data_IF_107242231469
#
_entry.id   IF_107242231469
#
_cell.length_a   1.000
_cell.length_b   1.000
_cell.length_c   1.000
_cell.angle_alpha   90.00
_cell.angle_beta   90.00
_cell.angle_gamma   90.00
#
_symmetry.space_group_name_H-M   'P 1'
#
loop_
_entity.id
_entity.type
_entity.pdbx_description
1 polymer ?
#
# COMPACT_ATOMS: atom_id res chain seq x y z
N UNK A 1 6.32 -4.89 -28.70
CA UNK A 1 6.59 -3.48 -27.49
C UNK A 1 6.51 -3.58 -26.35
N UNK A 2 6.13 -5.24 -25.75
CA UNK A 2 6.18 -5.22 -23.92
C UNK A 2 7.39 -5.54 -23.97
N UNK A 3 8.29 -6.27 -24.68
CA UNK A 3 9.85 -6.51 -23.88
C UNK A 3 10.93 -4.78 -23.95
N UNK A 4 10.63 -3.52 -24.54
CA UNK A 4 11.26 -2.57 -24.58
C UNK A 4 10.66 -2.04 -22.68
N UNK A 5 9.38 -2.36 -22.42
CA UNK A 5 8.72 -1.88 -21.15
C UNK A 5 9.68 -2.64 -19.93
N UNK A 6 10.34 -3.82 -20.15
CA UNK A 6 11.08 -4.50 -19.53
C UNK A 6 12.24 -4.23 -19.26
N UNK A 7 13.38 -4.27 -20.34
CA UNK A 7 14.05 -3.05 -19.89
C UNK A 7 14.32 -2.01 -19.70
N UNK A 8 13.07 -0.74 -20.14
CA UNK A 8 13.02 0.25 -19.24
C UNK A 8 13.01 -0.14 -17.97
N UNK A 9 12.03 -0.83 -17.38
CA UNK A 9 11.77 -1.19 -16.07
C UNK A 9 13.54 -1.72 -15.15
N UNK A 10 14.10 -2.26 -15.58
CA UNK A 10 15.62 -2.41 -15.40
C UNK A 10 16.31 -1.42 -15.21
N UNK A 11 16.36 -0.80 -16.35
CA UNK A 11 17.32 0.15 -16.32
C UNK A 11 16.77 1.19 -15.30
N UNK A 12 15.38 1.81 -15.35
CA UNK A 12 14.85 3.13 -14.12
C UNK A 12 15.76 2.19 -13.00
N UNK A 13 15.04 0.76 -12.35
CA UNK A 13 15.69 0.08 -11.07
C UNK A 13 16.95 0.26 -11.05
N UNK A 14 18.07 0.25 -11.65
CA UNK A 14 19.03 0.26 -11.90
C UNK A 14 19.63 1.39 -11.79
N UNK A 15 19.59 2.54 -12.54
CA UNK A 15 19.71 3.80 -12.68
C UNK A 15 19.18 4.39 -11.26
N UNK A 16 18.59 4.31 -10.78
CA UNK A 16 17.25 4.80 -9.40
C UNK A 16 18.47 4.50 -8.16
N UNK A 17 19.38 3.01 -8.10
CA UNK A 17 20.47 3.12 -6.56
C UNK A 17 21.42 4.40 -7.21
N UNK A 18 21.53 5.18 -8.50
CA UNK A 18 22.45 6.26 -7.95
C UNK A 18 22.28 7.05 -7.21
N UNK A 19 21.24 6.94 -6.44
CA UNK A 19 20.81 7.55 -4.77
C UNK A 19 21.65 7.37 -3.75
N UNK A 20 22.44 6.64 -4.18
CA UNK A 20 23.15 6.12 -2.95
C UNK A 20 24.60 6.89 -3.07
N UNK A 21 25.26 7.53 -4.51
CA UNK A 21 25.92 8.39 -4.13
C UNK A 21 25.70 9.63 -3.43
N UNK A 22 26.71 10.21 -2.32
CA UNK A 22 26.07 11.33 -1.27
C UNK A 22 26.60 12.69 -2.24
N UNK A 23 26.70 12.92 -3.22
CA UNK A 23 27.13 14.03 -3.86
C UNK A 23 25.70 14.59 -4.39
N UNK A 24 24.90 13.52 -4.38
CA UNK A 24 23.41 13.41 -5.34
C UNK A 24 22.05 14.41 -4.32
N UNK A 25 22.19 15.68 -4.78
CA UNK A 25 21.39 16.52 -3.82
C UNK A 25 19.83 15.75 -3.64
N UNK A 26 19.43 16.46 -2.92
CA UNK A 26 18.21 15.58 -2.32
C UNK A 26 16.91 15.85 -3.59
N UNK A 27 16.93 16.86 -4.52
CA UNK A 27 15.79 16.62 -5.50
C UNK A 27 16.11 15.40 -6.28
N UNK A 28 17.29 15.46 -6.63
CA UNK A 28 17.78 14.18 -7.47
C UNK A 28 17.31 12.70 -6.53
N UNK A 29 17.87 12.96 -5.55
CA UNK A 29 17.10 11.51 -5.08
C UNK A 29 16.51 11.27 -5.13
N UNK A 30 15.21 12.13 -5.32
CA UNK A 30 13.95 12.11 -5.40
C UNK A 30 13.31 11.93 -6.90
N UNK A 31 14.09 12.36 -7.49
CA UNK A 31 13.90 11.86 -9.09
C UNK A 31 14.00 10.40 -9.72
N UNK A 32 15.41 10.21 -8.81
CA UNK A 32 16.08 8.25 -8.32
C UNK A 32 14.69 7.70 -7.94
N UNK A 33 13.93 8.30 -6.78
CA UNK A 33 13.20 7.45 -6.36
C UNK A 33 11.75 7.44 -6.77
N UNK A 34 11.67 8.48 -8.05
CA UNK A 34 10.54 8.25 -8.90
C UNK A 34 10.79 7.11 -9.84
N UNK A 35 12.11 7.11 -10.22
CA UNK A 35 12.50 6.19 -11.00
C UNK A 35 12.78 4.97 -10.25
N UNK A 36 12.64 4.33 -9.46
CA UNK A 36 12.33 3.06 -8.79
C UNK A 36 11.03 2.58 -9.02
N UNK A 37 9.84 3.60 -8.45
CA UNK A 37 8.66 3.16 -8.79
C UNK A 37 8.13 2.65 -10.25
N UNK A 38 8.66 3.74 -11.30
CA UNK A 38 8.55 3.22 -12.25
C UNK A 38 9.35 2.08 -12.52
N UNK A 39 10.15 1.35 -11.90
CA UNK A 39 10.83 0.44 -12.69
C UNK A 39 9.90 -0.70 -12.43
N UNK A 40 9.85 -0.85 -10.71
CA UNK A 40 9.11 -1.83 -10.51
C UNK A 40 7.58 -2.46 -10.72
N UNK A 41 6.82 -0.98 -12.02
CA UNK A 41 5.53 -0.72 -12.41
C UNK A 41 5.78 -1.64 -13.66
N UNK A 42 6.81 -0.94 -14.36
CA UNK A 42 7.49 -1.62 -15.64
C UNK A 42 7.83 -3.18 -15.59
N UNK A 43 8.24 -3.69 -14.68
CA UNK A 43 8.74 -4.69 -14.45
C UNK A 43 7.27 -5.66 -14.34
N UNK A 44 6.80 -5.32 -13.32
CA UNK A 44 5.54 -6.28 -12.52
C UNK A 44 4.47 -5.92 -14.12
N UNK A 45 4.02 -5.18 -14.44
CA UNK A 45 3.07 -4.96 -15.51
C UNK A 45 3.71 -5.48 -17.02
N UNK A 46 4.96 -5.80 -16.68
CA UNK A 46 5.07 -6.58 -18.27
C UNK A 46 4.87 -7.93 -17.91
N UNK A 47 5.40 -8.87 -17.14
CA UNK A 47 4.94 -9.90 -16.22
C UNK A 47 3.72 -10.36 -16.44
N UNK A 48 2.47 -9.01 -15.90
CA UNK A 48 1.05 -9.23 -16.18
C UNK A 48 0.76 -9.80 -17.11
N UNK A 49 1.04 -8.23 -18.64
CA UNK A 49 0.59 -8.43 -19.89
C UNK A 49 1.33 -9.87 -20.08
N UNK A 50 2.90 -10.51 -20.29
CA UNK A 50 2.92 -11.27 -20.74
C UNK A 50 2.36 -13.02 -20.03
N UNK A 51 1.97 -13.19 -19.12
CA UNK A 51 1.64 -14.21 -18.53
C UNK A 51 -0.39 -13.89 -18.67
N UNK A 52 -1.07 -12.82 -18.53
CA UNK A 52 -2.59 -12.80 -18.19
C UNK A 52 -3.13 -11.88 -19.71
N UNK A 53 -2.10 -11.04 -20.24
CA UNK A 53 -2.74 -10.65 -21.26
C UNK A 53 -3.73 -9.12 -21.04
N UNK A 54 -3.52 -8.79 -19.69
CA UNK A 54 -4.10 -7.49 -18.91
C UNK A 54 -3.04 -6.83 -18.15
N UNK A 55 -3.66 -5.27 -18.28
CA UNK A 55 -2.77 -4.30 -18.16
C UNK A 55 -3.78 -3.33 -17.31
N UNK A 56 -3.09 -2.96 -16.28
CA UNK A 56 -4.23 -2.30 -14.93
C UNK A 56 -3.53 -0.58 -15.60
N UNK A 57 -1.88 -0.18 -16.40
CA UNK A 57 -2.20 1.34 -16.41
C UNK A 57 -3.31 1.14 -17.76
N UNK A 58 -3.45 0.52 -18.55
CA UNK A 58 -4.26 0.81 -19.99
C UNK A 58 -5.84 0.90 -19.24
N UNK A 59 -5.81 0.06 -18.33
CA UNK A 59 -7.35 0.25 -17.69
C UNK A 59 -7.89 1.52 -16.90
N UNK A 60 -6.94 2.03 -16.23
CA UNK A 60 -6.66 3.40 -15.41
C UNK A 60 -7.36 4.30 -16.62
N UNK A 61 -6.27 4.30 -17.88
CA UNK A 61 -6.35 5.07 -18.78
C UNK A 61 -7.53 5.17 -19.72
N UNK A 62 -8.51 4.00 -19.99
CA UNK A 62 -9.59 3.82 -20.26
C UNK A 62 -10.67 4.98 -20.42
N UNK A 63 -11.00 5.09 -19.38
CA UNK A 63 -11.98 6.09 -19.26
C UNK A 63 -11.70 7.04 -18.06
N UNK A 64 -12.08 8.75 -18.15
CA UNK A 64 -11.98 9.31 -17.39
C UNK A 64 -12.45 9.21 -15.50
N UNK A 65 -13.87 8.20 -15.83
CA UNK A 65 -13.96 7.50 -14.40
C UNK A 65 -12.70 6.48 -13.80
N UNK A 66 -12.27 6.09 -14.88
CA UNK A 66 -11.24 4.75 -13.73
C UNK A 66 -10.03 5.82 -13.69
N UNK A 67 -9.65 6.88 -14.62
CA UNK A 67 -8.84 7.69 -13.73
C UNK A 67 -9.30 8.63 -12.76
N UNK A 68 -10.21 9.21 -12.47
CA UNK A 68 -10.61 9.71 -11.18
C UNK A 68 -10.83 8.93 -10.08
N UNK A 69 -11.02 7.79 -10.38
CA UNK A 69 -11.20 6.80 -9.32
C UNK A 69 -10.12 6.07 -9.23
N UNK A 70 -9.12 6.09 -9.57
CA UNK A 70 -7.11 6.27 -9.45
C UNK A 70 -7.05 7.04 -8.78
N UNK A 71 -7.04 8.34 -9.27
CA UNK A 71 -6.71 9.29 -8.40
C UNK A 71 -7.23 9.94 -7.30
N UNK A 72 -8.68 9.39 -6.83
CA UNK A 72 -9.01 9.37 -5.58
C UNK A 72 -8.60 8.58 -4.96
N UNK A 73 -8.37 7.32 -5.43
CA UNK A 73 -7.89 5.59 -4.53
C UNK A 73 -6.67 6.56 -3.81
N UNK A 74 -5.81 6.82 -4.80
CA UNK A 74 -4.36 7.50 -4.26
C UNK A 74 -4.27 8.39 -3.05
N UNK A 75 -5.41 9.64 -3.57
CA UNK A 75 -5.56 10.66 -2.77
C UNK A 75 -5.79 10.55 -0.87
N UNK A 76 -7.08 9.14 -1.17
CA UNK A 76 -7.38 8.45 -0.28
C UNK A 76 -6.78 7.95 0.96
N UNK A 77 -6.02 6.90 0.00
CA UNK A 77 -4.94 6.00 0.66
C UNK A 77 -3.64 6.97 1.03
N UNK A 78 -3.16 7.55 0.47
CA UNK A 78 -2.27 8.70 1.01
C UNK A 78 -2.80 9.60 2.12
N UNK A 79 -3.74 9.87 2.59
CA UNK A 79 -4.58 10.89 3.49
C UNK A 79 -4.57 9.45 4.61
N UNK A 80 -4.81 8.32 4.22
CA UNK A 80 -4.41 7.05 5.21
C UNK A 80 -3.28 6.91 5.80
N UNK A 81 -2.48 7.21 4.81
CA UNK A 81 -1.12 6.34 5.00
C UNK A 81 -0.47 7.56 5.56
N UNK A 82 -0.16 9.34 5.16
CA UNK A 82 0.70 10.30 5.39
C UNK A 82 0.12 10.61 6.81
N UNK A 83 -1.65 10.92 6.53
CA UNK A 83 -2.54 11.75 7.26
C UNK A 83 -2.22 10.99 8.70
N UNK A 84 -2.42 9.15 8.69
CA UNK A 84 -2.38 8.91 10.23
C UNK A 84 -1.36 8.38 10.10
N UNK A 85 -0.72 7.78 9.72
CA UNK A 85 0.98 7.00 10.42
C UNK A 85 1.78 7.90 10.34
N UNK A 86 1.91 8.66 9.91
CA UNK A 86 2.69 10.26 9.96
C UNK A 86 2.21 10.73 10.42
N UNK A 87 1.34 12.09 10.22
CA UNK A 87 1.21 13.18 10.85
C UNK A 87 -0.02 13.02 12.04
N UNK A 88 -0.39 11.66 12.74
CA UNK A 88 -1.27 11.52 13.69
C UNK A 88 -0.23 10.42 14.17
N UNK A 89 -0.09 9.65 14.22
CA UNK A 89 1.07 8.50 14.62
C UNK A 89 2.87 8.45 14.98
N UNK A 90 2.89 9.72 14.07
CA UNK A 90 4.74 10.13 13.82
C UNK A 90 5.72 8.52 13.80
N UNK A 91 4.90 7.95 12.77
CA UNK A 91 5.78 6.49 12.50
C UNK A 91 7.00 6.77 11.87
N UNK A 92 6.91 7.59 10.84
CA UNK A 92 8.24 7.95 10.33
C UNK A 92 7.98 10.08 9.89
N UNK A 93 9.27 10.44 9.06
CA UNK A 93 9.26 11.66 8.94
C UNK A 93 10.18 11.98 7.79
N UNK A 94 9.61 13.00 7.08
CA UNK A 94 10.05 13.16 5.93
C UNK A 94 11.79 14.19 5.66
N UNK A 95 12.81 13.87 6.27
CA UNK A 95 13.58 15.05 6.61
C UNK A 95 13.75 16.44 6.02
N UNK A 96 13.67 16.00 4.19
CA UNK A 96 14.17 16.58 3.37
C UNK A 96 13.08 17.43 2.56
N UNK A 97 11.94 17.17 3.14
CA UNK A 97 10.78 18.13 2.71
C UNK A 97 10.52 19.26 3.35
N UNK A 98 10.45 20.46 2.13
CA UNK A 98 9.37 21.29 2.10
C UNK A 98 7.73 21.25 2.52
N UNK A 99 6.61 21.78 2.98
CA UNK A 99 5.28 21.50 2.88
C UNK A 99 5.16 22.16 1.50
N UNK A 100 5.24 22.70 0.61
CA UNK A 100 5.40 23.40 -0.72
C UNK A 100 5.63 22.12 -1.40
N UNK A 101 6.80 21.66 -1.16
CA UNK A 101 7.34 20.73 -1.97
C UNK A 101 6.68 19.02 -1.89
N UNK A 102 6.43 18.80 -0.47
CA UNK A 102 5.33 17.73 -0.16
C UNK A 102 3.77 17.96 -0.62
N UNK A 103 3.12 19.12 -0.79
CA UNK A 103 2.17 19.32 -0.85
C UNK A 103 2.28 18.97 -2.69
N UNK A 104 3.09 19.17 -3.30
CA UNK A 104 3.21 19.78 -4.81
C UNK A 104 3.46 17.76 -5.20
N UNK A 105 4.14 16.84 -4.64
CA UNK A 105 4.32 15.49 -4.67
C UNK A 105 3.45 14.91 -4.27
N UNK A 106 2.35 14.90 -3.02
CA UNK A 106 1.41 14.31 -2.24
C UNK A 106 1.03 13.28 -3.46
N UNK A 107 -0.01 13.86 -4.63
CA UNK A 107 -0.66 13.11 -5.13
C UNK A 107 -0.31 12.47 -6.35
N UNK A 108 0.94 12.62 -7.29
CA UNK A 108 2.10 11.85 -7.76
C UNK A 108 2.89 10.62 -7.16
N UNK A 109 3.25 11.55 -5.93
CA UNK A 109 3.98 10.27 -5.47
C UNK A 109 3.18 9.03 -4.63
N UNK A 110 1.75 9.21 -4.26
CA UNK A 110 1.00 8.12 -3.58
C UNK A 110 0.63 7.41 -4.92
N UNK A 111 0.49 8.26 -6.12
CA UNK A 111 -0.01 7.38 -7.64
C UNK A 111 1.16 6.30 -7.76
N UNK A 112 2.36 6.97 -7.69
CA UNK A 112 3.10 6.18 -8.14
C UNK A 112 4.02 4.72 -6.90
N UNK A 113 3.56 4.82 -5.29
CA UNK A 113 3.46 4.59 -4.71
C UNK A 113 2.16 2.97 -5.02
N UNK A 114 1.13 3.40 -4.95
CA UNK A 114 -0.17 2.60 -5.09
C UNK A 114 0.21 1.70 -6.38
N UNK A 115 0.37 2.42 -7.53
CA UNK A 115 0.83 2.07 -9.02
C UNK A 115 2.23 0.40 -8.22
N UNK A 116 3.05 0.77 -7.84
CA UNK A 116 3.99 -0.28 -7.65
C UNK A 116 3.30 -1.25 -6.68
N UNK A 117 2.44 -0.43 -5.70
CA UNK A 117 1.92 -2.08 -4.93
C UNK A 117 0.57 -2.87 -5.52
N UNK A 118 0.43 -2.29 -6.08
CA UNK A 118 -0.98 -2.94 -7.15
C UNK A 118 -0.05 -3.79 -8.26
N UNK A 119 0.50 -3.19 -9.25
CA UNK A 119 1.46 -3.89 -9.90
C UNK A 119 2.37 -5.47 -9.48
N UNK A 120 3.09 -4.96 -8.56
CA UNK A 120 4.10 -5.88 -7.70
C UNK A 120 2.98 -6.81 -7.06
N UNK A 121 1.89 -6.97 -6.82
CA UNK A 121 0.74 -7.97 -6.28
C UNK A 121 0.07 -8.80 -7.78
N UNK A 122 -0.05 -8.02 -8.61
CA UNK A 122 -0.64 -8.65 -10.00
C UNK A 122 0.03 -9.37 -10.64
N UNK A 123 1.62 -9.06 -10.36
CA UNK A 123 2.99 -9.89 -11.27
C UNK A 123 3.11 -11.19 -10.65
N UNK A 124 3.25 -11.08 -8.65
CA UNK A 124 3.05 -11.95 -8.34
C UNK A 124 1.42 -12.91 -8.17
N UNK A 125 0.42 -12.62 -7.64
CA UNK A 125 -0.79 -13.30 -8.33
C UNK A 125 -0.75 -14.18 -9.89
N UNK A 126 -0.26 -13.46 -10.53
CA UNK A 126 -0.15 -14.23 -12.04
C UNK A 126 0.45 -15.18 -11.91
N UNK A 127 1.81 -15.19 -11.44
CA UNK A 127 2.94 -15.92 -11.26
C UNK A 127 2.95 -17.34 -10.57
N UNK A 128 1.85 -16.89 -9.39
CA UNK A 128 1.34 -17.98 -8.83
C UNK A 128 -0.23 -18.83 -9.25
N UNK A 129 -0.68 -18.19 -9.96
CA UNK A 129 -2.02 -19.00 -10.34
C UNK A 129 -1.33 -19.47 -11.82
N UNK A 130 -0.12 -19.09 -12.21
CA UNK A 130 0.21 -20.27 -13.24
C UNK A 130 0.69 -21.50 -13.09
N UNK A 131 1.69 -21.44 -11.61
CA UNK A 131 1.92 -22.55 -10.96
C UNK A 131 1.44 -23.44 -9.94
N UNK A 132 0.55 -22.61 -9.65
CA UNK A 132 -0.87 -23.66 -8.76
C UNK A 132 -1.89 -23.87 -10.06
N UNK A 133 -1.88 -25.72 -10.24
CA UNK A 133 -2.38 -25.75 -11.41
C UNK A 133 -4.28 -26.46 -10.58
N UNK A 134 -5.35 -25.47 -10.56
CA UNK A 134 -6.52 -25.65 -9.64
C UNK A 134 -8.01 -25.26 -10.41
N UNK A 135 -9.11 -25.29 -10.05
CA UNK A 135 -10.11 -24.70 -10.22
C UNK A 135 -10.00 -23.50 -9.46
N UNK A 136 -9.72 -22.26 -9.99
CA UNK A 136 -9.94 -20.93 -9.43
C UNK A 136 -11.24 -20.39 -9.12
N UNK A 137 -11.99 -21.01 -8.21
CA UNK A 137 -13.49 -21.15 -7.94
C UNK A 137 -13.67 -20.38 -6.57
N UNK A 138 -14.42 -19.74 -6.52
CA UNK A 138 -15.17 -19.15 -5.44
C UNK A 138 -16.71 -19.50 -5.51
N UNK A 139 -17.05 -20.42 -4.41
CA UNK A 139 -18.29 -21.01 -4.26
C UNK A 139 -19.16 -20.19 -3.98
N UNK A 140 -20.84 -20.06 -3.82
CA UNK A 140 -22.23 -19.31 -3.63
C UNK A 140 -21.74 -19.71 -2.07
N UNK A 141 -21.99 -18.11 -1.56
CA UNK A 141 -21.98 -17.27 -0.46
C UNK A 141 -22.61 -18.58 0.75
N UNK A 142 -21.94 -18.98 1.50
CA UNK A 142 -22.44 -19.75 2.70
C UNK A 142 -23.23 -18.84 3.60
N UNK A 143 -23.95 -19.96 4.53
CA UNK A 143 -25.58 -19.31 5.14
C UNK A 143 -24.99 -18.18 6.23
N UNK A 144 -23.69 -18.64 7.18
CA UNK A 144 -22.87 -17.48 7.70
C UNK A 144 -22.67 -16.71 7.39
N UNK A 145 -22.06 -16.53 6.37
CA UNK A 145 -21.14 -15.24 5.52
C UNK A 145 -22.43 -14.18 5.62
N UNK A 146 -23.43 -13.67 5.80
CA UNK A 146 -24.53 -12.89 5.56
C UNK A 146 -24.29 -12.54 6.95
N UNK A 147 -24.12 -12.93 7.98
CA UNK A 147 -24.33 -12.46 9.60
C UNK A 147 -22.52 -12.23 9.35
N UNK A 148 -21.91 -12.64 9.39
CA UNK A 148 -20.06 -12.67 9.10
C UNK A 148 -19.93 -11.25 8.40
N UNK A 149 -20.16 -11.26 7.42
CA UNK A 149 -20.32 -9.18 6.73
C UNK A 149 -20.82 -8.21 7.44
N UNK A 150 -21.66 -8.88 7.82
CA UNK A 150 -22.96 -7.56 8.70
C UNK A 150 -21.61 -7.42 10.00
N UNK A 151 -21.06 -8.37 10.47
CA UNK A 151 -20.78 -8.21 12.09
C UNK A 151 -19.03 -7.90 11.82
N UNK A 152 -18.42 -8.01 10.66
CA UNK A 152 -17.17 -7.16 10.10
C UNK A 152 -17.44 -5.93 9.37
N UNK A 153 -17.99 -5.40 9.09
CA UNK A 153 -18.61 -4.08 8.68
C UNK A 153 -18.63 -3.56 10.05
N UNK A 154 -20.14 -3.46 10.54
CA UNK A 154 -19.78 -3.11 12.34
C UNK A 154 -18.73 -2.97 13.09
N UNK A 155 -17.64 -3.57 13.42
CA UNK A 155 -16.70 -3.97 13.90
C UNK A 155 -15.57 -2.91 12.89
N UNK A 156 -15.84 -2.42 11.76
CA UNK A 156 -14.92 -1.70 10.47
C UNK A 156 -15.23 -0.55 11.35
N UNK A 157 -16.79 -0.12 11.31
CA UNK A 157 -17.15 1.53 11.59
C UNK A 157 -16.61 1.43 13.02
N UNK A 158 -16.75 0.65 14.07
CA UNK A 158 -16.43 0.80 15.22
C UNK A 158 -14.94 1.22 15.53
N UNK A 159 -13.97 0.35 15.11
CA UNK A 159 -12.62 0.26 15.78
C UNK A 159 -11.99 1.79 14.52
N UNK A 160 -12.84 2.12 13.35
CA UNK A 160 -12.26 3.50 12.29
C UNK A 160 -12.77 4.70 13.64
N UNK A 161 -13.77 4.20 14.05
CA UNK A 161 -14.26 5.88 14.88
C UNK A 161 -13.44 6.15 15.86
N UNK A 162 -13.19 4.77 16.58
CA UNK A 162 -12.32 4.54 18.35
C UNK A 162 -10.91 5.04 17.98
N UNK A 163 -10.34 4.62 17.06
CA UNK A 163 -9.12 4.38 16.34
C UNK A 163 -8.74 6.17 16.05
N UNK A 164 -9.74 6.55 15.25
CA UNK A 164 -9.55 8.16 15.12
C UNK A 164 -9.47 9.12 16.19
N UNK A 165 -10.66 8.53 17.25
CA UNK A 165 -11.02 9.42 18.22
C UNK A 165 -9.74 9.38 19.13
N UNK A 166 -8.80 8.30 19.39
CA UNK A 166 -7.94 8.37 20.39
C UNK A 166 -6.84 9.01 19.45
N UNK A 167 -6.11 8.85 18.24
CA UNK A 167 -5.57 9.66 17.99
C UNK A 167 -6.09 11.45 17.62
N UNK A 168 -6.72 11.58 17.69
CA UNK A 168 -7.46 13.14 17.54
C UNK A 168 -7.13 13.71 18.87
N UNK A 169 -7.16 12.82 19.85
CA UNK A 169 -6.97 12.90 21.64
C UNK A 169 -5.67 13.24 21.62
N UNK A 170 -4.88 12.39 21.18
CA UNK A 170 -3.41 11.82 21.37
C UNK A 170 -3.06 13.48 20.88
N UNK A 171 -3.61 13.78 19.27
CA UNK A 171 -2.56 14.67 18.68
C UNK A 171 -3.08 16.22 19.58
N UNK A 172 -4.14 16.81 20.03
CA UNK A 172 -4.07 17.49 20.51
C UNK A 172 -3.52 17.77 21.84
N UNK A 173 -3.45 16.89 22.55
CA UNK A 173 -2.59 16.50 23.86
C UNK A 173 -1.27 17.13 23.48
N UNK A 174 -0.51 16.17 22.25
CA UNK A 174 0.92 16.63 21.86
C UNK A 174 1.21 17.91 21.12
N UNK A 175 2.05 18.65 21.57
CA UNK A 175 2.30 19.74 20.88
C UNK A 175 3.47 19.79 19.92
N UNK A 176 3.71 18.72 19.42
CA UNK A 176 4.36 18.67 18.12
C UNK A 176 3.99 19.40 17.00
N UNK A 177 5.06 20.00 16.15
CA UNK A 177 4.93 20.64 14.90
C UNK A 177 5.12 19.25 14.17
N UNK A 178 4.03 19.81 12.92
CA UNK A 178 3.47 18.85 11.84
C UNK A 178 4.67 18.75 10.96
N UNK A 179 5.78 19.36 11.04
CA UNK A 179 7.12 19.12 10.26
C UNK A 179 7.80 19.59 11.21
N UNK A 180 9.13 17.98 11.28
CA UNK A 180 10.07 18.31 12.52
C UNK A 180 11.58 18.94 11.66
N UNK A 181 12.29 19.50 11.75
CA UNK A 181 13.85 19.73 12.00
C UNK A 181 14.65 18.07 11.50
N UNK A 182 15.39 18.31 11.16
CA UNK A 182 16.69 17.39 11.60
C UNK A 182 17.32 17.33 12.54
N UNK A 183 17.61 18.46 13.60
CA UNK A 183 17.94 18.42 14.43
C UNK A 183 17.22 18.39 16.02
N UNK A 184 15.51 17.91 15.72
CA UNK A 184 15.05 17.23 16.39
C UNK A 184 15.43 16.32 16.82
N UNK A 185 16.36 15.34 17.70
CA UNK A 185 16.03 14.10 18.21
C UNK A 185 15.10 14.16 18.89
N UNK A 186 13.89 13.54 19.19
CA UNK A 186 12.32 13.28 19.84
C UNK A 186 13.11 12.86 20.58
N UNK A 187 13.72 13.60 21.22
CA UNK A 187 14.09 12.86 23.06
C UNK A 187 12.82 13.34 23.73
N UNK A 188 11.54 13.24 23.38
CA UNK A 188 10.42 13.33 24.25
C UNK A 188 10.21 12.25 25.15
N UNK A 189 10.77 12.08 26.00
CA UNK A 189 10.53 10.98 26.61
C UNK A 189 8.89 10.15 27.04
N UNK A 190 8.03 11.12 27.12
CA UNK A 190 6.64 10.66 27.35
C UNK A 190 5.82 10.56 25.76
N UNK A 191 6.27 10.45 24.88
CA UNK A 191 5.75 9.90 23.35
C UNK A 191 5.58 8.37 23.39
N UNK A 192 4.12 8.30 24.31
CA UNK A 192 3.41 6.93 23.69
C UNK A 192 2.83 6.90 22.05
N UNK A 193 3.43 5.86 21.17
CA UNK A 193 3.16 5.62 19.81
C UNK A 193 1.37 5.28 20.01
N UNK A 194 0.66 5.74 19.26
CA UNK A 194 -0.46 5.52 18.70
C UNK A 194 -0.37 4.32 18.05
N UNK A 195 0.60 3.27 18.21
CA UNK A 195 0.70 2.63 17.20
C UNK A 195 -0.63 1.36 16.69
N UNK A 196 -1.10 0.99 18.10
CA UNK A 196 -2.79 0.26 18.21
C UNK A 196 -3.70 0.74 17.65
N UNK A 197 -3.42 2.16 17.83
CA UNK A 197 -4.66 3.11 17.03
C UNK A 197 -4.29 2.93 15.30
N UNK A 198 -3.34 3.06 15.08
CA UNK A 198 -3.03 3.32 13.70
C UNK A 198 -3.81 2.06 13.09
N UNK A 199 -2.84 0.80 14.02
CA UNK A 199 -3.31 -0.77 13.21
C UNK A 199 -4.76 -0.76 13.57
N UNK A 200 -5.66 -0.29 14.31
CA UNK A 200 -7.25 -0.59 14.21
C UNK A 200 -7.85 0.08 13.86
N UNK A 201 -7.36 0.98 12.83
CA UNK A 201 -8.19 2.01 12.00
C UNK A 201 -7.56 1.47 10.72
N UNK A 202 -6.80 1.13 10.40
CA UNK A 202 -6.26 0.10 9.08
C UNK A 202 -6.81 -1.71 8.58
N UNK A 203 -7.39 -1.80 10.30
CA UNK A 203 -7.81 -3.40 10.35
C UNK A 203 -9.62 -3.14 10.06
N UNK A 204 -10.02 -1.47 11.05
CA UNK A 204 -11.21 -1.42 10.53
C UNK A 204 -11.57 -0.92 9.38
N UNK A 205 -10.61 0.49 8.58
CA UNK A 205 -10.68 0.68 7.20
C UNK A 205 -11.16 -0.68 6.31
N UNK A 206 -10.26 -1.61 6.26
CA UNK A 206 -10.28 -3.32 5.73
C UNK A 206 -11.38 -3.60 6.19
N UNK A 207 -11.95 -4.11 7.31
CA UNK A 207 -13.10 -5.14 7.38
C UNK A 207 -14.41 -4.20 6.88
N UNK A 208 -14.37 -2.57 7.08
CA UNK A 208 -15.50 -2.12 6.03
C UNK A 208 -15.49 -2.73 5.10
N UNK A 209 -14.38 -2.49 4.49
CA UNK A 209 -14.30 -2.53 2.97
C UNK A 209 -14.45 -3.74 2.69
N UNK A 210 -14.39 -4.88 2.96
CA UNK A 210 -14.85 -6.25 2.71
C UNK A 210 -16.48 -6.23 2.97
N UNK A 211 -17.15 -5.71 3.89
CA UNK A 211 -18.56 -5.22 4.04
C UNK A 211 -18.73 -4.96 2.81
N UNK A 212 -18.19 -3.83 2.45
CA UNK A 212 -18.88 -2.99 1.09
C UNK A 212 -18.98 -4.01 -0.14
N UNK A 213 -17.35 -4.40 -0.15
CA UNK A 213 -17.28 -5.79 -0.92
C UNK A 213 -18.55 -6.46 -1.29
N UNK A 214 -18.62 -7.29 -0.29
CA UNK A 214 -20.20 -8.23 0.00
C UNK A 214 -21.09 -7.29 -0.09
N UNK A 215 -21.51 -6.27 0.58
CA UNK A 215 -22.76 -5.53 -0.12
C UNK A 215 -23.20 -5.48 -1.33
N UNK A 216 -22.11 -4.70 -2.42
CA UNK A 216 -21.96 -4.78 -3.57
C UNK A 216 -21.89 -5.90 -4.34
N UNK A 217 -22.06 -7.19 -3.70
CA UNK A 217 -22.24 -8.52 -4.22
C UNK A 217 -20.71 -9.53 -4.89
N UNK A 218 -19.75 -8.48 -4.66
CA UNK A 218 -18.79 -8.97 -5.41
C UNK A 218 -17.91 -9.90 -4.37
N UNK A 219 -16.73 -10.73 -5.27
CA UNK A 219 -15.85 -11.28 -4.24
C UNK A 219 -14.80 -10.11 -3.07
N UNK A 220 -14.68 -10.94 -2.36
CA UNK A 220 -13.97 -10.20 -1.24
C UNK A 220 -11.97 -10.69 -0.79
N UNK A 221 -11.43 -10.48 -0.56
CA UNK A 221 -9.94 -11.40 -0.20
C UNK A 221 -10.24 -11.93 0.66
N UNK A 222 -11.44 -11.74 2.25
CA UNK A 222 -11.64 -12.90 3.19
C UNK A 222 -12.71 -13.90 2.21
N UNK A 223 -13.65 -13.61 0.96
CA UNK A 223 -14.34 -14.40 0.61
C UNK A 223 -13.37 -15.78 -0.09
N UNK A 224 -12.41 -15.10 -0.64
CA UNK A 224 -11.54 -16.11 -1.49
C UNK A 224 -10.85 -17.07 -0.45
N UNK A 225 -10.48 -16.21 0.66
CA UNK A 225 -9.82 -17.49 1.82
C UNK A 225 -10.93 -18.48 2.27
N UNK A 226 -12.08 -17.56 2.63
CA UNK A 226 -13.24 -18.87 2.71
C UNK A 226 -13.12 -20.29 2.05
N UNK A 227 -13.74 -19.39 0.65
CA UNK A 227 -13.35 -20.85 -0.24
C UNK A 227 -12.60 -21.31 -0.96
N UNK A 228 -10.98 -21.20 -0.20
CA UNK A 228 -10.01 -21.67 -0.41
C UNK A 228 -9.14 -21.28 -1.56
N UNK A 229 -9.08 -19.99 -1.42
CA UNK A 229 -8.73 -19.11 -3.24
C UNK A 229 -7.41 -18.95 -2.16
N UNK A 230 -6.58 -19.29 -1.66
CA UNK A 230 -5.40 -18.53 -0.87
C UNK A 230 -4.16 -17.64 -1.77
N UNK A 231 -4.52 -17.84 -3.33
CA UNK A 231 -3.64 -17.30 -4.21
C UNK A 231 -3.72 -15.71 -3.68
N UNK A 232 -4.50 -15.22 -3.53
CA UNK A 232 -4.29 -13.49 -3.35
C UNK A 232 -3.74 -13.23 -2.00
N UNK A 233 -3.63 -13.75 -0.99
CA UNK A 233 -3.03 -14.06 0.44
C UNK A 233 -1.53 -13.83 -0.02
N UNK A 234 -1.34 -15.01 -0.66
CA UNK A 234 -0.04 -15.14 -0.70
C UNK A 234 0.65 -14.28 -1.58
N UNK A 235 0.13 -14.07 -2.83
CA UNK A 235 0.30 -12.38 -3.63
C UNK A 235 0.42 -11.00 -3.09
N UNK A 236 0.09 -11.15 -1.51
CA UNK A 236 0.46 -9.85 -0.85
C UNK A 236 1.14 -10.13 -0.22
N UNK A 237 1.14 -11.11 0.68
CA UNK A 237 2.69 -11.36 1.31
C UNK A 237 4.09 -11.15 0.56
N UNK A 238 4.08 -12.32 -0.37
CA UNK A 238 5.20 -12.23 -1.07
C UNK A 238 5.60 -10.65 -2.05
N UNK A 239 4.62 -9.61 -2.61
CA UNK A 239 4.24 -9.00 -3.10
C UNK A 239 4.96 -7.63 -2.56
N UNK A 240 4.08 -7.55 -0.82
CA UNK A 240 4.42 -6.50 -0.32
C UNK A 240 5.62 -6.82 0.72
N UNK A 241 6.77 -8.12 1.05
CA UNK A 241 7.64 -8.57 1.53
C UNK A 241 8.53 -8.62 -0.17
N UNK A 242 8.69 -8.35 -1.29
CA UNK A 242 9.55 -8.18 -2.19
C UNK A 242 9.78 -6.68 -2.17
N UNK A 243 8.22 -5.84 -2.52
CA UNK A 243 8.75 -4.36 -2.89
C UNK A 243 8.95 -3.60 -1.78
N UNK A 244 8.56 -4.37 -0.54
CA UNK A 244 8.92 -3.32 0.98
C UNK A 244 11.09 -3.23 0.91
N UNK A 245 11.45 -4.83 0.84
CA UNK A 245 12.81 -5.32 0.90
C UNK A 245 13.44 -3.97 -0.13
N UNK A 246 13.10 -3.69 -1.42
CA UNK A 246 13.67 -3.33 -2.43
C UNK A 246 13.51 -1.59 -2.15
N UNK A 247 12.15 -1.57 -1.60
CA UNK A 247 11.93 -0.13 -1.52
C UNK A 247 12.95 0.54 -0.34
N UNK A 248 13.01 -0.30 1.00
CA UNK A 248 14.06 0.21 1.84
C UNK A 248 15.02 -0.13 1.75
N UNK A 249 15.80 -1.20 0.62
CA UNK A 249 17.04 -0.95 0.45
C UNK A 249 17.59 0.36 -0.32
N UNK A 250 16.40 1.42 -1.03
CA UNK A 250 16.61 2.01 -1.52
C UNK A 250 16.28 3.55 -1.01
N UNK A 251 15.88 3.66 0.42
CA UNK A 251 15.39 4.21 1.12
C UNK A 251 16.70 4.66 2.39
N UNK A 252 17.15 3.53 2.78
CA UNK A 252 17.93 3.78 3.91
C UNK A 252 19.24 4.62 3.34
N UNK A 253 19.46 4.33 2.26
CA UNK A 253 21.01 4.70 1.82
C UNK A 253 20.79 6.49 1.71
N UNK A 254 19.10 6.75 0.60
CA UNK A 254 18.84 7.61 0.50
C UNK A 254 18.54 8.85 1.38
N UNK A 255 18.03 8.33 2.04
CA UNK A 255 17.24 9.03 3.65
C UNK A 255 15.72 10.17 3.06
N UNK A 256 15.14 9.29 2.03
CA UNK A 256 14.03 9.70 1.68
C UNK A 256 12.93 10.23 2.62
N UNK A 257 12.87 9.21 3.90
CA UNK A 257 11.99 9.19 5.06
C UNK A 257 13.06 8.36 6.44
N UNK A 258 12.45 8.67 7.23
CA UNK A 258 13.33 7.70 8.84
C UNK A 258 11.99 7.96 9.33
N UNK A 259 12.47 6.60 9.81
CA UNK A 259 11.34 5.42 11.01
C UNK A 259 11.63 6.23 12.17
N UNK A 260 10.60 6.38 12.71
CA UNK A 260 10.33 6.94 14.14
C UNK A 260 9.22 6.58 15.18
N UNK A 261 9.69 6.66 16.44
CA UNK A 261 8.62 5.93 17.53
C UNK A 261 8.16 4.62 17.13
N UNK A 262 8.42 3.66 16.37
CA UNK A 262 7.84 2.52 16.22
C UNK A 262 8.33 1.33 17.71
N UNK A 263 7.26 0.43 17.81
CA UNK A 263 6.77 -0.27 18.84
C UNK A 263 7.89 -1.10 18.47
N UNK A 264 9.00 -1.36 19.85
CA UNK A 264 10.27 -2.70 19.50
C UNK A 264 10.96 -1.94 18.57
N UNK A 265 11.47 -1.06 18.29
CA UNK A 265 12.32 -0.25 17.38
C UNK A 265 13.69 -0.28 17.37
N UNK A 266 14.26 -1.47 19.04
CA UNK A 266 15.20 -2.27 18.66
C UNK A 266 15.76 -3.05 18.33
N UNK A 267 14.71 -4.04 17.68
CA UNK A 267 14.34 -4.81 16.63
C UNK A 267 14.66 -4.61 15.52
N UNK A 268 15.78 -4.01 14.56
CA UNK A 268 15.86 -3.58 13.44
C UNK A 268 16.82 -4.34 12.83
N UNK A 269 16.86 -4.44 11.60
CA UNK A 269 17.27 -5.09 10.34
C UNK A 269 18.26 -3.80 9.56
N UNK A 270 18.99 -3.42 9.22
CA UNK A 270 19.59 -1.94 8.38
C UNK A 270 19.33 -1.07 8.83
N UNK A 271 19.10 -0.53 9.88
CA UNK A 271 18.35 0.39 10.66
C UNK A 271 16.73 0.65 10.70
N UNK A 272 15.95 -0.53 9.85
CA UNK A 272 15.07 -0.43 9.67
C UNK A 272 14.17 -1.63 11.06
N UNK A 273 12.86 -1.07 11.83
CA UNK A 273 12.27 -1.68 12.62
C UNK A 273 11.54 -2.72 11.79
N UNK A 274 11.80 -4.15 12.65
CA UNK A 274 10.67 -5.64 11.95
C UNK A 274 9.51 -5.20 11.70
N UNK A 275 8.87 -4.84 12.57
CA UNK A 275 7.38 -4.72 12.11
C UNK A 275 7.02 -4.01 11.56
N UNK A 276 7.87 -3.01 10.26
CA UNK A 276 7.71 -2.16 8.80
C UNK A 276 7.11 -3.37 8.28
N UNK A 277 7.98 -4.60 8.09
CA UNK A 277 7.71 -5.40 7.24
C UNK A 277 6.53 -6.20 7.54
N UNK A 278 6.09 -6.05 8.75
CA UNK A 278 4.65 -6.93 9.34
C UNK A 278 3.42 -6.17 8.21
N UNK A 279 3.66 -4.95 8.99
CA UNK A 279 2.80 -3.74 8.26
C UNK A 279 2.64 -3.72 6.46
N UNK A 280 4.20 -3.95 5.85
CA UNK A 280 3.62 -3.80 4.51
C UNK A 280 2.83 -4.75 3.61
N UNK A 281 2.32 -6.06 4.47
CA UNK A 281 0.88 -6.85 3.64
C UNK A 281 -0.43 -6.17 4.18
N UNK A 282 -0.32 -5.20 4.85
CA UNK A 282 -1.19 -4.32 5.64
C UNK A 282 -2.26 -3.32 4.50
N UNK A 283 -0.52 -2.65 4.19
CA UNK A 283 -1.00 -1.70 3.23
C UNK A 283 -1.30 -1.40 1.83
N UNK A 284 -0.84 -3.52 1.66
CA UNK A 284 -1.63 -3.48 0.17
C UNK A 284 -3.03 -4.30 0.50
N UNK A 285 -3.21 -5.07 1.76
CA UNK A 285 -4.70 -5.15 1.32
C UNK A 285 -5.75 -4.06 1.72
N UNK A 286 -5.17 -2.64 2.63
CA UNK A 286 -6.13 -1.58 2.16
C UNK A 286 -6.05 -0.96 1.12
N UNK A 287 -4.88 -1.07 0.29
CA UNK A 287 -4.95 0.28 -0.81
C UNK A 287 -5.61 -0.92 -2.36
N UNK A 288 -5.47 -2.28 -1.92
CA UNK A 288 -6.43 -2.99 -2.77
C UNK A 288 -7.46 -2.85 -2.82
N UNK A 289 -8.10 -3.19 -1.62
CA UNK A 289 -9.42 -3.55 -1.23
C UNK A 289 -9.89 -1.75 -1.10
N UNK A 290 -9.31 -0.35 -1.24
CA UNK A 290 -10.06 0.84 -1.22
C UNK A 290 -9.92 1.13 -3.20
N UNK A 291 -9.25 0.93 -3.73
CA UNK A 291 -9.30 0.52 -5.10
C UNK A 291 -10.81 -0.17 -5.55
N UNK A 292 -10.97 -1.41 -5.39
CA UNK A 292 -11.60 -1.85 -5.78
C UNK A 292 -13.14 -1.67 -4.69
N UNK A 293 -13.39 -0.61 -4.14
CA UNK A 293 -14.45 -0.24 -3.13
C UNK A 293 -14.50 0.96 -4.25
N UNK A 294 -13.98 1.95 -4.71
CA UNK A 294 -14.17 2.63 -5.76
C UNK A 294 -14.40 2.92 -7.37
N UNK A 295 -14.05 1.47 -7.72
CA UNK A 295 -14.21 0.78 -9.36
C UNK A 295 -15.49 -0.33 -9.00
N UNK A 296 -15.92 -0.54 -10.41
CA UNK A 296 -16.89 -1.62 -10.31
C UNK A 296 -16.07 -2.62 -11.44
N UNK A 297 -15.73 -2.65 -12.28
CA UNK A 297 -15.32 -4.33 -13.45
C UNK A 297 -13.39 -4.10 -13.86
N UNK A 298 -13.27 -2.53 -13.33
CA UNK A 298 -11.77 -1.82 -13.60
C UNK A 298 -11.12 -2.71 -12.74
N UNK A 299 -11.13 -2.89 -11.82
CA UNK A 299 -10.13 -3.83 -10.52
C UNK A 299 -10.37 -5.28 -10.22
N UNK A 300 -11.46 -5.37 -11.43
CA UNK A 300 -12.01 -6.86 -11.13
C UNK A 300 -10.85 -8.17 -11.23
N UNK A 301 -9.41 -7.53 -11.67
CA UNK A 301 -8.21 -8.57 -11.88
C UNK A 301 -7.42 -8.40 -10.72
N UNK A 302 -7.43 -7.83 -9.77
CA UNK A 302 -7.45 -6.86 -8.11
C UNK A 302 -8.65 -8.84 -7.63
N UNK A 303 -7.72 -9.98 -6.73
CA UNK A 303 -8.68 -10.79 -6.24
C UNK A 303 -9.41 -11.93 -7.52
N UNK A 304 -9.44 -11.78 -8.36
CA UNK A 304 -9.82 -12.36 -9.87
C UNK A 304 -9.51 -14.03 -9.61
N UNK A 305 -10.81 -14.92 -9.01
CA UNK A 305 -11.01 -16.18 -9.50
C UNK A 305 -11.33 -16.39 -10.98
N UNK A 306 -11.38 -17.08 -11.46
CA UNK A 306 -11.86 -17.62 -12.91
C UNK A 306 -13.18 -17.88 -12.92
N UNK A 307 -14.25 -18.34 -11.74
CA UNK A 307 -15.36 -17.71 -11.77
C UNK A 307 -16.25 -17.90 -10.40
N UNK A 308 -17.14 -17.52 -10.74
CA UNK A 308 -18.24 -17.71 -9.32
C UNK A 308 -19.34 -18.73 -9.84
N UNK A 309 -18.89 -19.84 -8.89
CA UNK A 309 -19.65 -21.32 -9.10
C UNK A 309 -21.05 -21.27 -8.41
#
# INVERSE_FOLDING_TARGET
MHTRKLYLGFLSMFFSFASFIPEVGVHNKLLLAALFYVGVVFISEWITIHFAHKSLLQEIRKSWHNTFAFILTTAVGGLLLDGVAKFLGKLWIYPDWTPIFYAAIFIPGFAAYWLAICESYLAVKVLLDKITPGKRRVGKLHRYERWFYSTLGMCGVIFSLLATLLLLIDFFQQSLPLFVPDDVRVSAPSFQVAFTEVMLLFLGIWFFLEWLEYYRKKTSLIKDIVHHYYTPLIAIVLGSMITSVFMELQNVPAGLWRYTNWPLSDFAVLDMPILIFIIWPLHYITFLSLFRAMTNKESAMIWQSDRIA
#
